data_IF_366458862298
#
_entry.id   IF_366458862298
#
_cell.length_a   1.000
_cell.length_b   1.000
_cell.length_c   1.000
_cell.angle_alpha   90.00
_cell.angle_beta   90.00
_cell.angle_gamma   90.00
#
_symmetry.space_group_name_H-M   'P 1'
#
loop_
_entity.id
_entity.type
_entity.pdbx_description
1 polymer ?
#
# COMPACT_ATOMS: atom_id res chain seq x y z
N UNK A 1 9.93 11.36 -16.60
CA UNK A 1 9.33 10.51 -16.07
C UNK A 1 9.68 9.26 -14.98
N UNK A 2 9.11 9.08 -14.07
CA UNK A 2 9.93 8.24 -12.84
C UNK A 2 9.31 6.92 -12.71
N UNK A 3 10.56 6.05 -13.21
CA UNK A 3 9.91 4.95 -13.06
C UNK A 3 10.34 4.28 -11.87
N UNK A 4 10.40 4.65 -10.81
CA UNK A 4 10.36 4.49 -9.55
C UNK A 4 9.93 5.86 -8.80
N UNK A 5 9.09 5.40 -7.56
CA UNK A 5 8.96 6.09 -6.54
C UNK A 5 8.81 5.92 -4.99
N UNK A 6 9.38 6.81 -4.37
CA UNK A 6 9.56 6.17 -2.87
C UNK A 6 9.10 7.13 -2.17
N UNK A 7 7.91 6.47 -1.75
CA UNK A 7 7.14 7.02 -0.54
C UNK A 7 7.82 6.70 0.60
N UNK A 8 7.75 7.38 1.56
CA UNK A 8 8.68 7.15 2.85
C UNK A 8 7.89 6.19 3.88
N UNK A 9 6.64 6.81 4.62
CA UNK A 9 6.05 6.03 5.41
C UNK A 9 4.34 5.93 4.89
N UNK A 10 3.87 4.93 5.25
CA UNK A 10 2.48 4.75 4.92
C UNK A 10 1.63 5.06 6.25
N UNK A 11 1.37 5.92 6.97
CA UNK A 11 0.82 6.38 7.94
C UNK A 11 -0.79 6.70 8.05
N UNK A 12 -1.42 7.23 6.87
CA UNK A 12 -2.55 7.40 6.85
C UNK A 12 -3.05 6.77 5.19
N UNK A 13 -4.59 7.30 5.68
CA UNK A 13 -5.18 6.59 4.63
C UNK A 13 -4.88 6.95 3.50
N UNK A 14 -4.84 8.62 3.28
CA UNK A 14 -4.23 9.21 2.06
C UNK A 14 -3.08 8.94 1.55
N UNK A 15 -2.02 8.55 1.82
CA UNK A 15 -0.81 8.47 1.82
C UNK A 15 -0.58 6.85 1.08
N UNK A 16 -1.46 6.12 1.75
CA UNK A 16 -1.82 4.95 0.74
C UNK A 16 -2.69 4.59 -0.61
N UNK A 17 -3.61 5.51 -0.18
CA UNK A 17 -4.34 5.46 -1.57
C UNK A 17 -3.95 6.31 -2.39
N UNK A 18 -2.83 6.75 -2.61
CA UNK A 18 -1.39 7.92 -3.26
C UNK A 18 -1.07 6.70 -3.33
N UNK A 19 -0.27 5.77 -3.11
CA UNK A 19 0.67 4.63 -3.27
C UNK A 19 -0.16 3.54 -4.16
N UNK A 20 -1.44 3.42 -3.79
CA UNK A 20 -2.09 2.38 -4.88
C UNK A 20 -1.94 2.94 -6.21
N UNK A 21 -2.83 4.22 -6.59
CA UNK A 21 -2.80 4.97 -7.40
C UNK A 21 -1.71 5.14 -8.31
N UNK A 22 -0.39 5.63 -8.27
CA UNK A 22 0.75 5.61 -8.40
C UNK A 22 0.94 4.02 -9.36
N UNK A 23 0.67 2.98 -8.50
CA UNK A 23 1.14 1.32 -8.32
C UNK A 23 0.17 1.46 -10.04
N UNK A 24 -1.40 1.50 -9.73
CA UNK A 24 -1.95 1.10 -10.52
C UNK A 24 -2.00 1.75 -12.15
N UNK A 25 -1.15 3.49 -12.09
CA UNK A 25 -0.97 3.96 -13.14
C UNK A 25 0.52 3.07 -13.76
N UNK A 26 0.94 2.59 -13.38
CA UNK A 26 2.30 1.25 -14.12
C UNK A 26 3.66 1.53 -13.27
N UNK A 27 4.03 2.23 -12.06
CA UNK A 27 5.43 2.88 -11.48
C UNK A 27 5.43 1.78 -10.39
N UNK A 28 6.44 1.55 -10.21
CA UNK A 28 7.01 0.57 -9.03
C UNK A 28 7.28 2.10 -7.42
N UNK A 29 6.49 1.27 -6.69
CA UNK A 29 6.24 1.98 -5.61
C UNK A 29 6.92 1.76 -4.33
N UNK A 30 7.79 2.30 -3.53
CA UNK A 30 8.24 1.52 -2.41
C UNK A 30 8.59 2.60 -1.06
N UNK A 31 7.64 1.95 -0.33
CA UNK A 31 7.54 2.71 0.82
C UNK A 31 7.54 1.63 2.26
N UNK A 32 7.94 2.29 3.60
CA UNK A 32 8.03 1.37 4.85
C UNK A 32 6.84 1.43 5.66
N UNK A 33 6.78 0.49 6.47
CA UNK A 33 5.72 0.50 7.67
C UNK A 33 6.03 -0.30 8.89
N UNK A 34 5.82 0.33 10.00
CA UNK A 34 6.24 -0.55 11.37
C UNK A 34 5.44 -1.71 11.44
N UNK A 35 5.57 -2.67 11.10
CA UNK A 35 5.09 -4.20 11.25
C UNK A 35 5.99 -5.57 11.95
N UNK A 36 5.73 -6.45 12.42
CA UNK A 36 6.49 -7.42 12.81
C UNK A 36 6.27 -8.57 11.49
N UNK A 37 5.23 -8.45 10.80
CA UNK A 37 5.30 -9.60 10.00
C UNK A 37 4.49 -8.85 8.48
N UNK A 38 4.90 -10.06 7.42
CA UNK A 38 4.39 -9.55 6.05
C UNK A 38 2.48 -9.22 5.98
N UNK A 39 1.62 -10.63 7.59
CA UNK A 39 0.37 -10.38 7.30
C UNK A 39 -0.28 -9.15 7.90
N UNK A 40 1.33 -8.33 9.02
CA UNK A 40 0.55 -7.75 9.89
C UNK A 40 0.89 -6.18 9.22
N UNK A 41 1.75 -6.10 7.57
CA UNK A 41 1.95 -5.47 6.98
C UNK A 41 0.37 -5.06 6.45
N UNK A 42 -0.25 -6.41 5.54
CA UNK A 42 -0.92 -6.06 4.63
C UNK A 42 -2.56 -5.28 5.72
N UNK A 43 -2.43 -6.22 6.56
CA UNK A 43 -3.95 -5.57 7.69
C UNK A 43 -3.74 -4.16 7.88
N UNK A 44 -2.66 -4.18 8.42
CA UNK A 44 -2.80 -2.54 9.01
C UNK A 44 -2.62 -1.52 7.59
N UNK A 45 -2.68 -1.44 6.19
CA UNK A 45 -2.79 -1.04 5.01
C UNK A 45 -4.47 -0.64 4.70
N UNK A 46 -4.64 -2.56 5.07
CA UNK A 46 -5.99 -2.60 5.02
C UNK A 46 -7.18 -1.72 6.35
N UNK A 47 -6.94 -1.70 7.26
CA UNK A 47 -6.97 -0.87 8.89
C UNK A 47 -6.84 0.20 8.58
N UNK A 48 -6.38 1.19 8.10
CA UNK A 48 -6.06 2.65 7.98
C UNK A 48 -7.22 2.91 7.26
N UNK A 49 -8.17 2.02 6.15
CA UNK A 49 -9.05 2.53 5.69
C UNK A 49 -10.69 2.73 5.76
N UNK A 50 -11.43 3.34 5.90
CA UNK A 50 -12.81 3.33 6.41
C UNK A 50 -13.59 1.85 5.98
N UNK A 51 -14.10 1.22 6.74
CA UNK A 51 -14.86 -0.31 6.38
C UNK A 51 -15.29 -0.53 5.13
N UNK A 52 -16.43 0.66 4.79
CA UNK A 52 -17.12 0.26 3.26
C UNK A 52 -15.83 0.37 2.12
N UNK A 53 -14.08 0.78 1.90
CA UNK A 53 -13.33 0.61 1.05
C UNK A 53 -12.55 -0.64 1.53
N UNK A 54 -12.29 -1.18 2.37
CA UNK A 54 -11.47 -2.04 2.93
C UNK A 54 -11.41 -3.26 1.98
N UNK A 55 -12.43 -3.81 1.53
CA UNK A 55 -12.60 -4.81 0.42
C UNK A 55 -11.98 -4.38 -1.12
N UNK A 56 -12.28 -2.56 -1.46
CA UNK A 56 -11.77 -2.22 -2.89
C UNK A 56 -9.98 -2.64 -2.25
N UNK A 57 -9.78 -2.19 -1.11
CA UNK A 57 -8.40 -2.11 -1.26
C UNK A 57 -7.62 -3.15 -1.20
N UNK A 58 -8.09 -4.27 -0.44
CA UNK A 58 -7.63 -5.67 -0.36
C UNK A 58 -7.53 -6.03 -1.60
N UNK A 59 -8.45 -6.05 -2.28
CA UNK A 59 -8.70 -6.35 -3.99
C UNK A 59 -7.36 -5.71 -4.97
N UNK A 60 -7.27 -4.48 -4.49
CA UNK A 60 -6.41 -3.60 -4.80
C UNK A 60 -4.99 -3.90 -5.12
N UNK A 61 -4.74 -4.02 -3.60
CA UNK A 61 -3.29 -5.02 -3.09
C UNK A 61 -3.28 -6.19 -3.54
N UNK A 62 -4.10 -7.15 -3.79
CA UNK A 62 -4.05 -8.26 -4.34
C UNK A 62 -3.71 -8.29 -5.62
N UNK A 63 -4.20 -7.17 -6.31
CA UNK A 63 -3.47 -7.19 -7.95
C UNK A 63 -1.99 -6.45 -8.05
N UNK A 64 -1.62 -5.72 -7.11
CA UNK A 64 -0.62 -4.78 -7.13
C UNK A 64 0.71 -5.69 -6.41
N UNK A 65 0.16 -5.86 -5.22
CA UNK A 65 1.78 -5.88 -4.45
C UNK A 65 1.97 -6.93 -4.57
N UNK A 66 3.65 -6.69 -4.88
CA UNK A 66 4.50 -7.94 -5.41
C UNK A 66 5.61 -8.23 -4.48
N UNK A 67 5.76 -7.09 -3.36
CA UNK A 67 6.47 -8.16 -2.08
C UNK A 67 6.38 -7.21 -0.38
N UNK A 68 6.68 -7.88 0.12
CA UNK A 68 6.73 -7.48 1.46
C UNK A 68 8.17 -7.78 2.10
N UNK A 69 8.20 -7.05 3.26
CA UNK A 69 10.23 -7.43 3.50
C UNK A 69 9.33 -7.13 4.86
N UNK A 70 9.47 -7.90 6.22
CA UNK A 70 9.80 -7.37 7.66
C UNK A 70 10.90 -8.00 8.47
#
# INVERSE_FOLDING_TARGET
>A
DPDIIIIGEMRDPDTIMTALEITDSGHKVYSTLHTASAVETIDRIIGEVPPIEQERVRNRLADTLSCVMS
#
